data_IF_722465859937
#
_entry.id   IF_722465859937
#
_cell.length_a   1.000
_cell.length_b   1.000
_cell.length_c   1.000
_cell.angle_alpha   90.00
_cell.angle_beta   90.00
_cell.angle_gamma   90.00
#
_symmetry.space_group_name_H-M   'P 1'
#
loop_
_entity.id
_entity.type
_entity.pdbx_description
1 polymer ?
#
# COMPACT_ATOMS: atom_id res chain seq x y z
N UNK A 1 -14.25 -2.80 -2.99
CA UNK A 1 -14.01 -1.98 -1.61
C UNK A 1 -15.44 -2.74 -0.50
N UNK A 2 -16.40 -2.44 -1.09
CA UNK A 2 -17.81 -2.88 -0.35
C UNK A 2 -17.78 -4.09 0.74
N UNK A 3 -17.53 -5.00 0.05
CA UNK A 3 -17.35 -6.59 0.88
C UNK A 3 -16.11 -6.20 1.99
N UNK A 4 -15.22 -5.93 1.60
CA UNK A 4 -13.83 -5.90 2.60
C UNK A 4 -14.18 -4.53 3.47
N UNK A 5 -14.72 -3.24 3.17
CA UNK A 5 -15.25 -2.73 4.47
C UNK A 5 -15.80 -3.51 5.53
N UNK A 6 -17.00 -4.16 4.96
CA UNK A 6 -17.64 -4.63 5.98
C UNK A 6 -16.86 -5.71 6.66
N UNK A 7 -15.95 -6.87 5.99
CA UNK A 7 -15.13 -7.46 6.92
C UNK A 7 -14.43 -6.79 7.74
N UNK A 8 -13.76 -5.65 7.83
CA UNK A 8 -13.38 -4.99 8.34
C UNK A 8 -13.68 -3.62 9.58
N UNK A 9 -15.05 -4.05 9.36
CA UNK A 9 -15.89 -3.15 10.02
C UNK A 9 -15.89 -1.71 10.37
N UNK A 10 -15.20 -1.27 9.06
CA UNK A 10 -15.04 0.35 9.01
C UNK A 10 -16.63 1.05 9.48
N UNK A 11 -17.59 0.66 9.53
CA UNK A 11 -19.40 1.32 9.91
C UNK A 11 -19.10 1.81 11.26
N UNK A 12 -18.44 1.27 11.95
CA UNK A 12 -17.89 1.71 13.75
C UNK A 12 -17.45 2.90 13.48
N UNK A 13 -15.92 2.93 12.85
CA UNK A 13 -15.52 4.42 12.50
C UNK A 13 -16.13 5.40 11.88
N UNK A 14 -16.98 5.20 10.82
CA UNK A 14 -17.95 6.37 10.14
C UNK A 14 -18.43 6.71 11.34
N UNK A 15 -19.53 6.11 12.24
CA UNK A 15 -20.73 6.33 12.89
C UNK A 15 -19.63 7.19 14.12
N UNK A 16 -18.58 7.10 14.49
CA UNK A 16 -17.78 8.01 14.96
C UNK A 16 -17.20 9.23 14.52
N UNK A 17 -17.56 9.47 12.97
CA UNK A 17 -16.99 10.75 12.14
C UNK A 17 -15.21 10.54 11.87
N UNK A 18 -14.66 9.28 11.84
CA UNK A 18 -14.08 8.81 11.51
C UNK A 18 -13.55 8.40 9.93
N UNK A 19 -12.70 9.49 9.32
CA UNK A 19 -13.29 9.40 7.68
C UNK A 19 -11.48 9.65 7.81
N UNK A 20 -10.58 9.94 8.41
CA UNK A 20 -9.34 10.17 7.61
C UNK A 20 -8.91 11.44 7.47
N UNK A 21 -10.10 12.68 7.83
CA UNK A 21 -9.75 14.08 7.79
C UNK A 21 -9.02 14.46 8.25
N UNK A 22 -8.10 15.26 7.99
CA UNK A 22 -6.89 15.83 8.51
C UNK A 22 -5.63 14.77 8.46
N UNK A 23 -5.52 13.58 8.52
CA UNK A 23 -4.57 12.43 8.31
C UNK A 23 -3.62 12.34 6.73
N UNK A 24 -2.30 12.84 6.97
CA UNK A 24 -1.51 12.72 5.35
C UNK A 24 -1.30 10.91 5.41
N UNK A 25 -1.70 10.65 3.98
CA UNK A 25 -1.15 8.95 3.82
C UNK A 25 -0.27 9.00 2.77
N UNK A 26 0.99 8.81 2.61
CA UNK A 26 2.02 8.67 1.96
C UNK A 26 2.28 7.13 0.99
N UNK A 27 1.80 7.20 0.07
CA UNK A 27 1.77 5.83 -0.83
C UNK A 27 3.29 5.53 -2.27
N UNK A 28 4.09 5.09 -1.83
CA UNK A 28 5.34 5.07 -2.40
C UNK A 28 4.97 3.71 -3.43
N UNK A 29 4.90 4.25 -4.22
CA UNK A 29 4.27 3.54 -5.30
C UNK A 29 4.64 3.84 -6.92
N UNK A 30 3.89 2.83 -7.84
CA UNK A 30 3.80 3.51 -9.29
C UNK A 30 3.41 4.56 -9.92
N UNK A 31 3.18 5.86 -8.87
CA UNK A 31 2.32 7.31 -8.69
C UNK A 31 0.64 7.17 -8.57
N UNK A 32 0.20 8.19 -9.08
CA UNK A 32 -1.42 8.12 -8.57
C UNK A 32 -1.84 8.72 -10.30
N UNK A 33 -2.92 7.98 -10.78
CA UNK A 33 -3.50 9.06 -11.93
C UNK A 33 -4.67 10.06 -11.00
N UNK A 34 -5.37 11.06 -11.67
CA UNK A 34 -5.85 11.89 -11.12
C UNK A 34 -7.10 11.53 -11.53
N UNK A 35 -7.73 10.34 -10.84
CA UNK A 35 -9.43 9.99 -11.07
C UNK A 35 -10.26 10.82 -10.34
N UNK A 36 -11.57 10.86 -10.38
CA UNK A 36 -12.61 11.81 -9.70
C UNK A 36 -12.67 11.48 -8.12
N UNK A 37 -12.51 10.68 -7.71
CA UNK A 37 -12.81 9.51 -6.98
C UNK A 37 -11.95 10.56 -5.49
N UNK A 38 -10.65 10.97 -6.52
CA UNK A 38 -9.36 11.82 -5.28
C UNK A 38 -9.72 13.35 -5.52
N UNK A 39 -10.90 13.72 -6.05
CA UNK A 39 -10.65 15.51 -5.82
C UNK A 39 -9.46 15.95 -5.70
N UNK A 40 -9.69 17.22 -5.01
CA UNK A 40 -8.89 17.63 -4.38
C UNK A 40 -7.72 17.33 -3.45
N UNK A 41 -7.66 15.81 -2.74
CA UNK A 41 -6.93 15.30 -1.99
C UNK A 41 -5.82 14.80 -2.30
N UNK A 42 -5.25 14.77 -3.24
CA UNK A 42 -4.07 14.13 -3.89
C UNK A 42 -3.39 15.51 -3.72
N UNK A 43 -2.61 15.85 -2.48
CA UNK A 43 -1.99 16.97 -2.27
C UNK A 43 -0.48 17.48 -2.60
N UNK A 44 0.01 16.19 -3.13
CA UNK A 44 1.34 16.37 -3.49
C UNK A 44 1.43 15.09 -4.31
N UNK A 45 2.40 15.33 -5.10
CA UNK A 45 3.06 14.25 -6.14
C UNK A 45 4.04 13.94 -6.47
N UNK A 46 5.39 13.20 -6.07
CA UNK A 46 7.12 13.52 -6.44
C UNK A 46 7.21 12.34 -6.94
N UNK A 47 7.69 12.85 -8.37
CA UNK A 47 8.36 11.56 -8.79
C UNK A 47 10.14 11.25 -8.79
N UNK A 48 10.43 9.98 -8.12
CA UNK A 48 11.73 9.99 -7.81
C UNK A 48 12.71 9.23 -9.31
N UNK A 49 11.78 9.30 -9.78
CA UNK A 49 12.21 8.59 -11.50
C UNK A 49 12.34 9.73 -12.32
N UNK A 50 11.32 10.54 -12.77
CA UNK A 50 12.02 11.19 -13.78
C UNK A 50 11.92 12.65 -13.67
N UNK A 51 11.54 12.83 -12.06
CA UNK A 51 11.71 14.53 -11.97
C UNK A 51 10.28 14.75 -12.13
N UNK A 52 8.78 14.49 -12.44
CA UNK A 52 7.68 15.12 -12.87
C UNK A 52 6.83 15.63 -11.89
N UNK A 53 6.14 16.44 -12.18
CA UNK A 53 5.43 17.37 -11.06
C UNK A 53 4.14 17.30 -11.30
N UNK A 54 3.56 16.73 -12.04
CA UNK A 54 1.90 16.64 -12.38
C UNK A 54 1.85 14.92 -11.91
N UNK A 55 0.89 14.73 -11.25
CA UNK A 55 0.14 13.76 -10.68
C UNK A 55 0.27 12.54 -12.36
N UNK A 56 0.62 11.48 -12.21
CA UNK A 56 0.57 10.34 -13.69
C UNK A 56 0.51 9.23 -12.58
N UNK A 57 0.29 7.61 -13.35
CA UNK A 57 0.27 6.30 -12.95
C UNK A 57 0.22 5.57 -14.46
N UNK A 58 1.41 5.67 -14.98
CA UNK A 58 1.63 4.49 -16.01
C UNK A 58 1.75 3.46 -15.72
N UNK A 59 1.58 2.75 -14.71
CA UNK A 59 0.82 1.38 -14.42
C UNK A 59 -0.32 1.13 -13.90
N UNK A 60 -0.89 1.49 -13.06
CA UNK A 60 -2.27 2.07 -12.25
C UNK A 60 -1.86 0.98 -10.88
N UNK A 61 -1.07 0.82 -10.67
CA UNK A 61 -1.39 -0.27 -9.28
C UNK A 61 -1.03 0.72 -7.98
N UNK A 62 -0.39 2.27 -8.17
CA UNK A 62 -0.57 3.39 -7.29
C UNK A 62 -1.80 3.84 -6.82
N UNK A 63 -2.52 4.13 -8.27
CA UNK A 63 -4.01 4.66 -8.12
C UNK A 63 -4.99 3.61 -7.80
N UNK A 64 -5.10 2.28 -7.85
CA UNK A 64 -5.42 1.56 -7.26
C UNK A 64 -5.53 1.34 -5.88
N UNK A 65 -4.30 1.08 -4.82
CA UNK A 65 -3.90 1.51 -3.71
C UNK A 65 -4.37 2.93 -2.85
N UNK A 66 -3.56 3.63 -3.86
CA UNK A 66 -4.56 5.21 -3.11
C UNK A 66 -6.09 5.34 -3.25
N UNK A 67 -6.94 4.44 -3.87
CA UNK A 67 -7.99 3.94 -3.93
C UNK A 67 -8.85 3.09 -3.46
N UNK A 68 -7.93 2.16 -2.69
CA UNK A 68 -8.20 1.25 -1.24
C UNK A 68 -8.18 2.49 -0.19
N UNK A 69 -7.08 3.29 -0.20
CA UNK A 69 -7.33 4.36 1.51
C UNK A 69 -7.86 5.16 1.13
N UNK A 70 -8.09 6.27 -0.17
CA UNK A 70 -9.02 6.94 0.46
C UNK A 70 -9.40 7.60 -0.78
N UNK A 71 -10.14 6.81 -2.22
CA UNK A 71 -11.43 6.87 -2.90
C UNK A 71 -12.69 7.49 -2.44
N UNK A 72 -13.20 8.25 -2.71
CA UNK A 72 -14.83 8.59 -2.15
C UNK A 72 -15.63 8.01 -3.04
N UNK A 73 -15.13 7.45 -3.97
CA UNK A 73 -16.23 6.35 -4.61
C UNK A 73 -17.33 7.10 -5.50
N UNK A 74 -16.96 8.50 -5.73
CA UNK A 74 -17.80 9.14 -6.94
C UNK A 74 -18.32 8.52 -8.18
N UNK A 75 -17.16 7.71 -8.62
CA UNK A 75 -17.78 7.39 -9.98
C UNK A 75 -18.53 6.54 -9.68
N UNK A 76 -18.57 5.98 -8.72
CA UNK A 76 -19.46 4.37 -8.32
C UNK A 76 -20.75 4.53 -7.32
N UNK A 77 -21.23 5.76 -6.74
CA UNK A 77 -22.53 6.31 -5.98
C UNK A 77 -21.87 5.38 -4.63
N UNK A 78 -20.62 6.35 -4.52
CA UNK A 78 -19.98 5.34 -3.12
C UNK A 78 -19.46 4.05 -2.87
N UNK A 79 -20.06 3.54 -3.61
CA UNK A 79 -20.09 1.46 -3.96
C UNK A 79 -18.61 1.35 -3.82
N UNK A 80 -17.54 1.81 -4.49
CA UNK A 80 -16.24 1.54 -3.98
C UNK A 80 -15.34 2.53 -3.62
N UNK A 81 -16.32 3.49 -2.40
CA UNK A 81 -15.34 3.90 -1.66
C UNK A 81 -14.31 3.59 -0.82
N UNK A 82 -12.92 4.17 -0.64
CA UNK A 82 -12.14 3.94 0.25
C UNK A 82 -12.35 3.28 2.06
N UNK A 83 -10.87 3.22 2.72
CA UNK A 83 -11.40 3.17 3.81
C UNK A 83 -11.54 3.91 4.49
N UNK A 84 -10.31 5.54 3.95
CA UNK A 84 -10.24 6.66 4.80
C UNK A 84 -10.74 8.00 3.49
N UNK A 85 -12.00 7.97 3.36
CA UNK A 85 -12.12 8.56 2.20
C UNK A 85 -12.28 10.14 2.21
N UNK A 86 -11.78 10.93 3.79
CA UNK A 86 -11.00 12.62 3.68
C UNK A 86 -9.60 12.55 4.28
N UNK A 87 -9.02 11.75 3.82
CA UNK A 87 -7.60 11.65 4.04
C UNK A 87 -7.06 12.55 3.10
N UNK A 88 -5.80 13.07 3.26
CA UNK A 88 -4.45 13.88 2.14
C UNK A 88 -3.68 12.21 1.97
N UNK A 89 -3.88 12.86 0.65
CA UNK A 89 -3.54 11.48 -0.74
C UNK A 89 -1.68 12.18 -0.86
N UNK A 90 -0.51 11.09 -0.55
CA UNK A 90 0.59 12.12 -0.91
C UNK A 90 1.30 10.87 -1.90
N UNK A 91 1.29 11.29 -3.12
CA UNK A 91 1.93 10.20 -3.95
C UNK A 91 3.28 10.19 -4.07
N UNK A 92 4.29 9.22 -3.89
CA UNK A 92 5.56 9.73 -4.14
C UNK A 92 5.93 7.57 -4.90
N UNK A 93 5.99 8.52 -6.18
CA UNK A 93 6.21 7.54 -7.32
C UNK A 93 7.93 7.16 -7.14
N UNK A 94 8.13 5.47 -6.98
CA UNK A 94 9.26 4.88 -6.71
C UNK A 94 9.20 3.95 -7.67
N UNK A 95 8.34 3.57 -8.25
CA UNK A 95 8.18 2.19 -9.15
C UNK A 95 7.99 2.72 -10.82
N UNK A 96 8.89 2.11 -11.66
CA UNK A 96 8.16 2.35 -13.28
C UNK A 96 6.98 2.09 -13.45
N UNK A 97 6.85 2.12 -15.06
CA UNK A 97 6.03 1.64 -15.74
C UNK A 97 5.78 0.11 -15.56
N UNK A 98 6.67 -0.35 -15.04
CA UNK A 98 5.87 -2.03 -15.28
C UNK A 98 6.13 -2.87 -13.60
N UNK A 99 6.91 -1.76 -12.39
CA UNK A 99 6.07 -1.92 -11.37
C UNK A 99 7.37 -2.31 -10.23
N UNK A 100 8.56 -2.22 -11.05
CA UNK A 100 10.17 -2.48 -10.71
C UNK A 100 10.28 -0.93 -10.22
N UNK A 101 11.23 -1.37 -9.33
CA UNK A 101 12.24 -0.03 -8.85
C UNK A 101 13.11 -0.58 -7.79
N UNK A 102 13.99 0.47 -7.92
CA UNK A 102 15.62 0.74 -6.92
C UNK A 102 15.29 0.81 -5.78
N UNK A 103 15.59 -0.27 -4.59
CA UNK A 103 15.81 0.00 -3.13
C UNK A 103 16.16 1.73 -2.72
N UNK A 104 17.63 2.17 -3.78
CA UNK A 104 17.58 3.77 -3.86
C UNK A 104 16.45 4.55 -3.60
N UNK A 105 15.62 4.31 -4.72
CA UNK A 105 14.29 5.16 -4.98
C UNK A 105 13.62 5.20 -3.68
N UNK A 106 13.02 3.98 -3.19
CA UNK A 106 12.53 4.02 -2.45
C UNK A 106 13.05 4.43 -1.06
N UNK A 107 14.34 4.46 -0.77
CA UNK A 107 14.98 4.98 0.31
C UNK A 107 14.81 6.34 -0.05
N UNK A 108 15.21 6.94 -1.07
CA UNK A 108 15.03 8.09 -1.07
C UNK A 108 13.36 9.57 -1.26
N UNK A 109 12.77 8.59 -1.18
CA UNK A 109 11.14 8.63 -1.38
C UNK A 109 10.80 8.38 0.53
N UNK A 110 11.63 7.75 0.75
CA UNK A 110 11.22 7.51 2.92
C UNK A 110 11.50 9.25 3.24
N UNK A 111 12.94 9.41 2.59
CA UNK A 111 13.74 10.90 3.30
C UNK A 111 12.95 11.94 2.78
N UNK A 112 12.67 11.72 1.80
CA UNK A 112 11.31 12.63 1.13
C UNK A 112 10.13 13.04 1.87
N UNK A 113 9.55 11.84 2.50
CA UNK A 113 8.25 12.36 3.14
C UNK A 113 8.59 12.27 4.71
N UNK A 114 9.74 12.20 5.24
CA UNK A 114 10.16 12.49 6.64
C UNK A 114 10.70 13.95 6.50
N UNK A 115 11.11 14.70 5.83
CA UNK A 115 11.28 16.25 5.39
C UNK A 115 10.19 16.75 5.52
N UNK A 116 8.93 16.32 4.46
CA UNK A 116 7.68 16.74 4.62
C UNK A 116 6.66 16.87 5.14
N UNK A 117 7.04 15.69 6.55
CA UNK A 117 5.88 15.30 7.01
C UNK A 117 5.11 16.54 7.79
N UNK A 118 5.49 17.72 8.08
CA UNK A 118 4.61 18.36 9.19
C UNK A 118 4.03 19.36 8.06
N UNK A 119 4.75 19.88 6.76
CA UNK A 119 4.23 20.16 5.69
C UNK A 119 2.78 19.63 5.44
N UNK A 120 2.27 18.00 5.03
CA UNK A 120 1.75 17.99 4.32
C UNK A 120 0.44 17.06 5.55
N UNK A 121 1.36 17.01 6.77
CA UNK A 121 0.55 16.61 7.83
C UNK A 121 0.80 14.87 7.87
N UNK A 122 1.78 14.37 7.26
CA UNK A 122 1.67 12.88 7.11
C UNK A 122 1.87 12.18 8.25
N UNK A 123 1.37 11.22 8.56
CA UNK A 123 1.07 10.44 9.64
C UNK A 123 1.39 9.02 9.11
N UNK A 124 1.04 8.17 7.83
CA UNK A 124 0.76 7.06 7.87
C UNK A 124 1.76 6.88 6.19
N UNK A 125 2.64 5.68 6.38
CA UNK A 125 3.42 4.98 4.86
C UNK A 125 2.99 4.07 4.52
N UNK A 126 2.59 3.86 3.56
CA UNK A 126 2.06 2.71 2.70
C UNK A 126 3.07 2.06 1.90
N UNK A 127 3.44 0.96 2.01
CA UNK A 127 4.86 0.47 1.07
C UNK A 127 4.08 -0.81 0.60
N UNK A 128 2.98 -1.34 -0.68
CA UNK A 128 2.21 -2.46 -0.56
C UNK A 128 3.44 -2.92 -2.00
N UNK A 129 4.33 -2.81 -1.89
CA UNK A 129 5.74 -3.56 -2.74
C UNK A 129 6.87 -4.51 -2.15
N UNK A 130 7.59 -5.21 -2.33
CA UNK A 130 8.55 -5.82 -1.66
C UNK A 130 9.87 -6.48 -2.96
N UNK A 131 10.66 -6.70 -2.32
CA UNK A 131 11.75 -7.69 -2.67
C UNK A 131 11.39 -9.07 -2.04
N UNK A 132 11.84 -10.31 -2.75
CA UNK A 132 12.15 -11.21 -2.57
C UNK A 132 13.76 -11.76 -3.06
N UNK A 133 14.21 -12.37 -2.02
CA UNK A 133 15.40 -13.30 -2.72
C UNK A 133 15.73 -14.61 -2.18
N UNK A 134 16.05 -15.70 -2.70
CA UNK A 134 16.09 -16.53 -2.42
C UNK A 134 17.61 -17.11 -1.64
N UNK A 135 18.35 -16.34 -0.95
CA UNK A 135 19.33 -16.30 -0.79
C UNK A 135 19.43 -15.75 0.91
N UNK A 136 18.11 -15.88 0.76
CA UNK A 136 17.63 -15.26 2.21
C UNK A 136 17.36 -13.49 2.38
N UNK A 137 16.73 -13.16 3.33
CA UNK A 137 16.50 -11.72 3.56
C UNK A 137 17.15 -11.67 4.90
N UNK A 138 18.19 -10.32 4.92
CA UNK A 138 18.53 -9.89 6.12
C UNK A 138 18.02 -8.45 6.49
N UNK A 139 17.70 -8.74 7.96
CA UNK A 139 17.20 -7.34 8.55
C UNK A 139 17.84 -5.91 8.55
N UNK A 140 19.34 -6.48 8.64
CA UNK A 140 20.20 -5.38 7.70
C UNK A 140 20.05 -5.09 6.30
N UNK A 141 19.27 -5.28 5.76
CA UNK A 141 19.13 -4.40 4.70
C UNK A 141 18.84 -3.24 4.44
N UNK A 142 19.13 -2.28 3.39
CA UNK A 142 19.59 -1.02 3.44
C UNK A 142 17.55 -0.25 3.35
N UNK A 143 16.10 -1.09 3.12
CA UNK A 143 15.32 -1.49 3.20
C UNK A 143 14.50 -1.63 4.65
N UNK A 144 15.26 -2.35 5.24
CA UNK A 144 14.46 -2.49 6.42
C UNK A 144 14.92 -1.38 7.48
N UNK A 145 16.33 -1.05 7.43
CA UNK A 145 16.69 0.20 8.01
C UNK A 145 16.36 1.48 7.65
N UNK A 146 15.25 1.49 6.26
CA UNK A 146 15.09 2.57 6.02
C UNK A 146 13.43 2.73 6.63
N UNK A 147 12.51 1.10 6.46
CA UNK A 147 11.30 1.85 7.29
C UNK A 147 11.51 1.64 8.57
N UNK A 148 12.18 1.26 9.28
CA UNK A 148 12.77 1.07 10.64
C UNK A 148 13.02 2.67 10.73
N UNK A 149 13.75 3.51 10.20
CA UNK A 149 14.23 4.84 10.57
C UNK A 149 12.77 5.76 10.46
N UNK A 150 12.27 5.19 9.63
CA UNK A 150 10.78 6.20 9.51
C UNK A 150 9.82 5.73 10.66
N UNK A 151 9.67 4.76 10.80
CA UNK A 151 9.20 4.41 12.33
C UNK A 151 9.41 5.31 13.48
N UNK A 152 11.15 5.01 13.53
CA UNK A 152 11.37 5.90 14.96
C UNK A 152 11.72 6.97 14.45
N UNK A 153 11.03 7.77 13.42
CA UNK A 153 10.75 9.11 12.88
C UNK A 153 9.07 9.33 13.65
N UNK A 154 8.64 8.44 13.74
CA UNK A 154 6.86 8.40 14.92
C UNK A 154 6.02 8.57 13.08
N UNK A 155 6.51 7.56 12.46
CA UNK A 155 5.22 7.37 11.29
C UNK A 155 4.55 5.72 11.43
N UNK A 156 2.99 5.95 11.15
CA UNK A 156 2.56 4.62 11.10
C UNK A 156 3.14 4.06 9.60
N UNK A 157 4.24 2.68 10.18
CA UNK A 157 4.77 2.16 8.34
C UNK A 157 3.64 0.65 7.82
N UNK A 158 3.28 0.93 7.23
CA UNK A 158 2.30 -0.40 6.91
C UNK A 158 3.20 -1.01 5.04
N UNK A 159 3.38 -2.31 5.45
CA UNK A 159 4.18 -2.84 4.38
C UNK A 159 3.60 -4.43 4.14
N UNK A 160 3.25 -4.23 2.97
CA UNK A 160 2.92 -5.80 1.88
C UNK A 160 3.90 -7.03 2.71
N UNK A 161 3.31 -7.91 3.16
CA UNK A 161 3.69 -9.22 3.48
C UNK A 161 4.40 -10.24 2.04
N UNK A 162 3.91 -9.74 0.97
CA UNK A 162 4.44 -10.43 -0.35
C UNK A 162 3.69 -11.31 -1.04
N UNK A 163 3.47 -12.11 -2.19
CA UNK A 163 2.91 -13.49 -2.44
C UNK A 163 3.77 -14.25 -2.95
N UNK A 164 4.23 -14.98 -1.92
CA UNK A 164 5.84 -16.00 -2.20
C UNK A 164 5.04 -17.06 -1.33
N UNK A 165 4.02 -17.23 -1.04
CA UNK A 165 3.11 -18.18 -0.08
C UNK A 165 2.94 -19.21 -1.18
N UNK A 166 2.33 -20.90 -0.24
CA UNK A 166 2.22 -20.44 1.14
C UNK A 166 3.46 -20.94 1.67
N UNK A 167 4.26 -21.93 1.49
CA UNK A 167 5.57 -21.53 2.27
C UNK A 167 5.85 -21.16 3.59
N UNK A 168 6.82 -21.65 4.25
CA UNK A 168 7.62 -20.29 5.26
C UNK A 168 8.33 -20.22 5.02
N UNK A 169 8.82 -18.80 5.69
CA UNK A 169 10.27 -17.85 5.24
C UNK A 169 10.02 -16.58 3.87
N UNK A 170 8.67 -16.46 3.41
CA UNK A 170 8.30 -16.26 1.95
C UNK A 170 7.86 -14.66 2.48
N UNK A 171 7.87 -14.10 3.50
CA UNK A 171 7.95 -12.71 3.85
C UNK A 171 8.73 -11.75 2.92
N UNK A 172 8.40 -11.01 2.57
CA UNK A 172 9.35 -9.87 1.60
C UNK A 172 9.87 -8.80 2.12
N UNK A 173 11.31 -8.48 2.01
CA UNK A 173 11.62 -7.35 2.10
C UNK A 173 10.73 -5.90 1.69
N UNK A 174 10.77 -4.90 2.39
CA UNK A 174 10.90 -4.67 4.00
C UNK A 174 9.87 -5.46 5.14
N UNK A 175 9.20 -6.24 4.59
CA UNK A 175 8.08 -6.59 5.57
C UNK A 175 8.53 -7.73 6.99
N UNK A 176 9.88 -7.55 6.61
CA UNK A 176 10.71 -9.07 7.87
C UNK A 176 10.89 -7.93 8.86
N UNK A 177 10.85 -6.46 8.50
CA UNK A 177 11.17 -5.91 9.64
C UNK A 177 10.47 -6.01 11.36
N UNK A 178 10.64 -5.93 12.44
CA UNK A 178 10.17 -6.33 13.38
C UNK A 178 9.68 -5.19 14.23
N UNK A 179 9.55 -3.59 13.27
CA UNK A 179 9.02 -2.41 13.64
C UNK A 179 7.95 -2.17 13.19
N UNK A 180 7.92 -2.28 11.72
CA UNK A 180 6.64 -2.12 10.79
C UNK A 180 5.67 -3.60 10.75
N UNK A 181 4.09 -2.76 10.61
CA UNK A 181 3.10 -3.60 10.09
C UNK A 181 3.31 -4.31 8.98
N UNK A 182 3.43 -5.33 8.98
CA UNK A 182 3.34 -6.09 7.74
C UNK A 182 1.88 -6.89 7.69
N UNK A 183 0.94 -6.96 6.37
CA UNK A 183 0.34 -7.02 6.13
C UNK A 183 0.24 -8.44 5.20
N UNK A 184 -0.50 -9.30 5.57
CA UNK A 184 -0.86 -10.65 4.91
C UNK A 184 -2.42 -10.81 4.12
N UNK A 185 -2.61 -11.29 3.78
CA UNK A 185 -3.98 -11.67 2.77
C UNK A 185 -5.06 -12.85 3.71
N UNK A 186 -6.00 -11.92 4.09
CA UNK A 186 -6.88 -13.16 4.94
C UNK A 186 -7.99 -14.23 4.24
N UNK A 187 -8.33 -13.35 2.61
CA UNK A 187 -9.10 -14.42 2.22
C UNK A 187 -8.43 -15.24 0.83
N UNK A 188 -7.08 -15.56 0.79
CA UNK A 188 -6.18 -15.74 -0.38
C UNK A 188 -6.44 -17.37 -0.76
N UNK A 189 -7.18 -17.92 -0.20
CA UNK A 189 -7.94 -19.61 -0.14
C UNK A 189 -8.06 -19.79 -1.52
N UNK A 190 -8.56 -18.41 -2.24
CA UNK A 190 -9.47 -18.47 -3.40
C UNK A 190 -8.58 -18.39 -5.14
N UNK A 191 -8.74 -19.14 -5.88
CA UNK A 191 -7.80 -18.61 -6.89
C UNK A 191 -7.95 -17.72 -7.68
N UNK A 192 -6.78 -16.55 -7.54
CA UNK A 192 -7.14 -14.96 -7.89
C UNK A 192 -5.96 -15.12 -9.47
N UNK A 193 -6.04 -14.26 -9.83
CA UNK A 193 -5.14 -13.42 -10.37
C UNK A 193 -4.36 -12.52 -9.73
N UNK A 194 -3.08 -12.76 -9.33
CA UNK A 194 -1.81 -11.77 -8.82
C UNK A 194 -0.70 -11.54 -9.89
N UNK A 195 -0.99 -10.37 -10.03
CA UNK A 195 0.00 -9.65 -11.03
C UNK A 195 0.47 -10.50 -12.33
N UNK A 196 -0.98 -10.96 -12.77
CA UNK A 196 -0.72 -11.48 -14.11
C UNK A 196 -0.42 -13.22 -14.02
N UNK A 197 -0.26 -13.61 -13.18
CA UNK A 197 -0.34 -14.94 -12.62
C UNK A 197 -1.79 -15.74 -11.86
N UNK A 198 -2.05 -16.97 -12.07
CA UNK A 198 -3.03 -17.67 -11.10
C UNK A 198 -2.22 -18.08 -10.00
N UNK A 199 -3.27 -17.82 -8.79
CA UNK A 199 -2.25 -18.20 -7.54
C UNK A 199 -3.64 -18.54 -6.27
N UNK A 200 -3.24 -19.46 -5.75
CA UNK A 200 -3.85 -19.81 -4.67
C UNK A 200 -3.15 -19.79 -3.45
N UNK A 201 -3.14 -19.73 -1.71
CA UNK A 201 -2.54 -19.65 -0.84
C UNK A 201 -1.33 -18.37 -1.20
N UNK A 202 -1.48 -17.51 -1.70
CA UNK A 202 -0.52 -16.41 -2.06
C UNK A 202 0.52 -15.66 -1.32
N UNK A 203 -0.09 -15.38 0.02
CA UNK A 203 0.20 -14.35 0.97
C UNK A 203 1.39 -14.80 1.65
N UNK A 204 2.58 -14.06 1.63
CA UNK A 204 3.98 -14.40 2.11
C UNK A 204 3.41 -14.97 3.93
N UNK A 205 4.04 -15.77 4.20
CA UNK A 205 4.05 -16.27 5.71
C UNK A 205 5.58 -16.58 6.51
N UNK A 206 5.43 -16.12 7.75
CA UNK A 206 6.74 -16.33 8.51
C UNK A 206 6.87 -17.76 8.19
N UNK A 207 7.82 -18.00 10.32
CA UNK A 207 8.37 -17.02 10.47
C UNK A 207 9.66 -16.51 9.68
N UNK A 208 10.17 -15.01 9.79
CA UNK A 208 11.63 -14.54 9.46
C UNK A 208 12.49 -15.31 9.16
N UNK A 209 13.98 -15.42 8.83
CA UNK A 209 15.08 -15.93 8.71
C UNK A 209 15.51 -16.10 10.38
N UNK A 210 15.13 -15.23 10.92
CA UNK A 210 15.46 -14.20 12.43
C UNK A 210 14.35 -14.91 13.32
N UNK A 211 13.33 -15.54 12.75
CA UNK A 211 12.43 -16.29 13.71
C UNK A 211 11.39 -15.22 14.30
N UNK A 212 11.42 -13.90 13.85
CA UNK A 212 10.24 -13.03 13.69
C UNK A 212 8.86 -14.08 13.35
N UNK A 213 7.82 -13.59 14.27
CA UNK A 213 6.40 -13.98 13.47
C UNK A 213 5.54 -13.10 13.14
N UNK A 214 5.94 -13.31 11.43
CA UNK A 214 5.19 -11.91 10.60
C UNK A 214 4.18 -13.04 9.69
N UNK A 215 2.99 -12.54 8.77
CA UNK A 215 2.65 -11.00 9.40
C UNK A 215 2.40 -10.90 10.67
N UNK A 216 2.19 -9.22 11.02
CA UNK A 216 1.49 -8.98 11.93
C UNK A 216 -0.31 -8.99 12.14
N UNK A 217 -0.72 -8.75 11.17
CA UNK A 217 -1.94 -8.85 10.72
C UNK A 217 -2.57 -9.07 9.20
N UNK A 218 -3.58 -9.63 9.35
CA UNK A 218 -4.28 -9.89 7.89
C UNK A 218 -5.46 -8.96 7.40
N UNK A 219 -5.67 -8.96 6.04
CA UNK A 219 -6.94 -8.09 5.76
C UNK A 219 -6.94 -8.38 4.35
N UNK A 220 -8.64 -8.73 3.72
CA UNK A 220 -8.76 -8.72 2.28
C UNK A 220 -8.02 -8.19 1.49
N UNK A 221 -8.25 -9.53 0.51
CA UNK A 221 -6.18 -8.76 -0.46
C UNK A 221 -7.03 -9.59 -2.20
N UNK A 222 -7.75 -10.31 -2.24
CA UNK A 222 -8.55 -11.15 -3.17
C UNK A 222 -9.53 -10.27 -3.75
N UNK A 223 -9.65 -10.20 -4.95
CA UNK A 223 -10.61 -9.41 -6.25
C UNK A 223 -10.60 -8.36 -5.53
N UNK A 224 -9.81 -7.13 -4.88
CA UNK A 224 -10.59 -5.95 -4.83
C UNK A 224 -10.66 -5.01 -6.29
N UNK A 225 -11.79 -4.37 -5.45
CA UNK A 225 -12.00 -3.30 -6.64
C UNK A 225 -12.15 -1.79 -6.49
N UNK A 226 -10.95 -1.07 -6.78
CA UNK A 226 -10.38 0.03 -6.85
C UNK A 226 -10.19 1.01 -8.17
N UNK A 227 -10.00 2.56 -7.80
CA UNK A 227 -9.78 3.06 -9.15
C UNK A 227 -8.50 2.22 -9.94
N UNK A 228 -8.85 2.59 -10.92
CA UNK A 228 -8.17 2.48 -12.44
C UNK A 228 -7.16 4.03 -12.89
N UNK A 229 -5.75 3.64 -13.18
CA UNK A 229 -5.32 4.69 -14.09
C UNK A 229 -5.92 5.30 -15.47
N UNK A 230 -7.41 5.40 -15.13
CA UNK A 230 -8.22 5.93 -15.98
C UNK A 230 -9.18 6.89 -15.66
N UNK A 231 -10.11 7.66 -16.89
CA UNK A 231 -10.64 8.36 -16.24
C UNK A 231 -11.89 8.09 -15.45
N UNK A 232 -12.25 7.93 -14.89
CA UNK A 232 -13.72 7.58 -14.02
C UNK A 232 -13.70 6.10 -13.58
N UNK A 233 -13.03 5.08 -14.04
CA UNK A 233 -12.68 3.89 -14.13
C UNK A 233 -12.66 3.13 -12.85
N UNK A 234 -12.87 2.01 -12.89
CA UNK A 234 -11.96 0.83 -11.76
C UNK A 234 -11.72 -0.41 -12.24
N UNK A 235 -10.77 -1.15 -11.32
CA UNK A 235 -10.18 -2.73 -11.93
C UNK A 235 -9.99 -3.04 -10.61
N UNK A 236 -10.21 -4.58 -11.47
CA UNK A 236 -9.56 -5.47 -9.97
C UNK A 236 -8.77 -5.96 -9.96
N UNK A 237 -7.86 -5.88 -8.99
CA UNK A 237 -6.69 -6.73 -8.71
C UNK A 237 -6.28 -7.70 -7.02
N UNK A 238 -5.61 -8.07 -7.17
CA UNK A 238 -5.72 -8.90 -5.73
C UNK A 238 -4.36 -9.27 -5.62
N UNK A 239 -3.76 -9.75 -4.38
CA UNK A 239 -2.38 -9.56 -3.25
C UNK A 239 -2.34 -9.03 -2.12
N UNK A 240 -1.35 -8.83 -1.48
CA UNK A 240 -1.19 -8.67 0.01
C UNK A 240 -0.58 -7.10 -0.46
N UNK A 241 -0.61 -6.71 -1.39
CA UNK A 241 -0.48 -5.07 -2.00
C UNK A 241 -1.76 -4.75 -2.25
N UNK A 242 -2.88 -5.40 -1.78
CA UNK A 242 -4.40 -4.89 -1.81
C UNK A 242 -4.92 -4.71 -0.01
N UNK A 243 -4.21 -5.98 0.53
CA UNK A 243 -4.83 -5.87 1.80
C UNK A 243 -3.91 -4.70 2.87
N UNK A 244 -2.69 -4.37 2.33
CA UNK A 244 -1.80 -3.26 3.20
C UNK A 244 -2.52 -2.01 3.20
N UNK A 245 -2.79 -1.30 1.81
CA UNK A 245 -4.06 0.01 1.90
C UNK A 245 -5.20 -0.04 2.64
N UNK A 246 -5.79 -1.17 2.47
CA UNK A 246 -6.94 -1.66 3.84
C UNK A 246 -6.36 -1.02 5.38
N UNK A 247 -5.42 -1.91 5.60
CA UNK A 247 -4.68 -1.52 6.98
C UNK A 247 -4.32 -0.03 7.04
N UNK A 248 -3.87 0.48 6.33
CA UNK A 248 -3.16 2.30 6.14
C UNK A 248 -4.83 2.61 6.21
N UNK A 249 -5.53 2.64 5.40
CA UNK A 249 -7.37 3.84 5.81
C UNK A 249 -7.88 3.70 7.30
#
# INVERSE_FOLDING_TARGET
>A
MDQAKKWIHCDGAYRLGLTGKGVGVAVLDTGIFPHRDFENRIVVFNDMLKRRFLPYDDNGHGTHISGIIGGKGLSSDGRYQGVAPECSLISVKVLDQKGNGFASDVLSGLKWVERHKQEYGIRIINISVGSFSKKGMSEDSALVRGVDAAWDAGFVVVVAAGNNGPGQHTITTPGISRKVITVGCSDDYKEVDVAGSRMIDYSGRGPTSACVCKPDIVAPGSSIISCANRQNGYTVKSGTSMSTPLVSG
#
